data_IF_276845985260
#
_entry.id   IF_276845985260
#
_cell.length_a   1.000
_cell.length_b   1.000
_cell.length_c   1.000
_cell.angle_alpha   90.00
_cell.angle_beta   90.00
_cell.angle_gamma   90.00
#
_symmetry.space_group_name_H-M   'P 1'
#
loop_
_entity.id
_entity.type
_entity.pdbx_description
1 polymer ?
#
# COMPACT_ATOMS: atom_id res chain seq x y z
N UNK A 1 3.76 -9.19 19.66
CA UNK A 1 4.90 -9.73 19.12
C UNK A 1 5.27 -8.70 17.92
N UNK A 2 6.58 -8.12 17.83
CA UNK A 2 7.00 -7.13 16.62
C UNK A 2 6.63 -8.30 15.78
N UNK A 3 5.77 -8.25 14.59
CA UNK A 3 5.39 -9.01 13.71
C UNK A 3 5.79 -8.30 11.84
N UNK A 4 7.40 -7.44 11.80
CA UNK A 4 7.13 -6.41 10.81
C UNK A 4 8.79 -6.36 10.63
N UNK A 5 9.22 -6.29 9.48
CA UNK A 5 10.24 -6.21 8.92
C UNK A 5 10.51 -4.08 8.58
N UNK A 6 11.31 -3.34 9.02
CA UNK A 6 10.80 -2.09 8.14
C UNK A 6 12.87 -1.74 7.67
N UNK A 7 12.58 -1.29 6.61
CA UNK A 7 13.74 -1.32 5.64
C UNK A 7 13.54 0.09 4.80
N UNK A 8 14.86 0.88 4.71
CA UNK A 8 14.24 2.23 4.57
C UNK A 8 16.21 2.07 3.78
N UNK A 9 16.36 2.74 2.53
CA UNK A 9 17.62 2.12 1.42
C UNK A 9 17.16 3.41 0.32
N UNK A 10 18.17 4.05 0.24
CA UNK A 10 18.58 5.64 -0.39
C UNK A 10 18.82 5.43 -1.75
N UNK A 11 19.54 4.44 -2.21
CA UNK A 11 20.34 4.19 -3.36
C UNK A 11 19.98 3.06 -4.17
N UNK A 12 18.78 2.72 -3.65
CA UNK A 12 18.33 1.45 -4.73
C UNK A 12 18.44 1.31 -6.24
N UNK A 13 19.24 1.23 -7.18
CA UNK A 13 19.28 1.35 -8.23
C UNK A 13 17.64 0.78 -8.74
N UNK A 14 17.18 1.91 -9.96
CA UNK A 14 15.29 0.96 -10.36
C UNK A 14 15.84 0.06 -11.37
N UNK A 15 16.62 -0.53 -12.21
CA UNK A 15 16.98 -1.67 -12.82
C UNK A 15 17.09 -2.81 -12.14
N UNK A 16 17.79 -2.49 -10.80
CA UNK A 16 17.72 -3.71 -9.81
C UNK A 16 16.56 -3.29 -8.43
N UNK A 17 15.59 -2.44 -8.57
CA UNK A 17 14.52 -2.51 -7.88
C UNK A 17 14.09 -4.07 -7.41
N UNK A 18 13.92 -4.71 -8.39
CA UNK A 18 13.14 -6.32 -7.92
C UNK A 18 14.23 -7.17 -7.40
N UNK A 19 15.49 -7.09 -7.60
CA UNK A 19 16.57 -7.97 -7.21
C UNK A 19 16.58 -7.24 -5.11
N UNK A 20 16.31 -5.99 -4.90
CA UNK A 20 16.52 -5.52 -3.71
C UNK A 20 15.01 -6.07 -3.06
N UNK A 21 13.94 -5.99 -3.33
CA UNK A 21 12.96 -6.61 -2.79
C UNK A 21 13.08 -8.11 -2.76
N UNK A 22 13.47 -9.07 -3.79
CA UNK A 22 13.64 -10.37 -3.21
C UNK A 22 14.87 -10.31 -2.02
N UNK A 23 15.89 -9.62 -2.24
CA UNK A 23 16.84 -9.33 -1.08
C UNK A 23 16.22 -9.28 0.49
N UNK A 24 14.99 -8.12 0.48
CA UNK A 24 14.76 -7.94 1.68
C UNK A 24 12.96 -8.44 2.53
N UNK A 25 12.93 -8.82 1.24
CA UNK A 25 11.28 -10.01 1.59
C UNK A 25 11.56 -11.43 1.84
N UNK A 26 12.49 -12.27 1.31
CA UNK A 26 12.74 -13.32 0.92
C UNK A 26 14.33 -13.60 1.75
N UNK A 27 15.44 -13.12 1.07
CA UNK A 27 16.81 -13.87 1.16
C UNK A 27 17.02 -13.47 2.46
N UNK A 28 17.04 -12.18 3.21
CA UNK A 28 17.64 -11.54 4.07
C UNK A 28 16.45 -11.63 5.14
N UNK A 29 15.44 -12.47 5.02
CA UNK A 29 14.40 -12.31 6.22
C UNK A 29 14.29 -13.38 6.67
N UNK A 30 14.57 -14.72 7.36
CA UNK A 30 14.31 -15.88 7.87
C UNK A 30 13.14 -15.59 8.50
N UNK A 31 13.20 -14.89 9.65
CA UNK A 31 11.88 -14.78 10.80
C UNK A 31 11.89 -13.24 11.52
N UNK A 32 10.98 -12.69 11.66
CA UNK A 32 10.53 -10.80 11.93
C UNK A 32 11.73 -10.86 13.28
N UNK A 33 12.23 -9.16 13.34
CA UNK A 33 12.81 -8.91 14.61
C UNK A 33 11.86 -9.05 16.07
N UNK A 34 11.89 -9.71 17.12
CA UNK A 34 11.78 -9.73 18.41
C UNK A 34 12.47 -9.16 19.85
N UNK A 35 11.30 -9.12 20.37
CA UNK A 35 12.23 -8.75 22.15
C UNK A 35 12.23 -9.95 23.07
N UNK A 36 12.74 -10.92 22.86
CA UNK A 36 13.28 -12.06 23.92
C UNK A 36 12.56 -11.58 25.13
N UNK A 37 13.47 -10.32 25.80
CA UNK A 37 13.45 -10.11 27.25
C UNK A 37 12.29 -9.29 27.41
N UNK A 38 11.50 -9.13 26.79
CA UNK A 38 9.93 -9.00 26.42
C UNK A 38 8.74 -9.86 26.43
N UNK A 39 9.52 -11.55 26.64
CA UNK A 39 8.60 -12.00 26.27
C UNK A 39 8.09 -12.32 25.14
N UNK A 40 8.50 -12.04 24.02
CA UNK A 40 8.29 -12.08 22.79
C UNK A 40 8.88 -13.37 22.36
N UNK A 41 8.16 -14.31 21.08
CA UNK A 41 8.50 -15.42 20.30
C UNK A 41 8.69 -14.64 19.20
N UNK A 42 9.79 -15.46 18.29
CA UNK A 42 10.63 -15.65 17.25
C UNK A 42 9.51 -15.47 15.94
N UNK A 43 8.90 -15.30 15.26
CA UNK A 43 7.77 -15.12 13.93
C UNK A 43 8.77 -15.38 12.93
N UNK A 44 8.45 -16.61 12.13
CA UNK A 44 9.07 -17.01 10.90
C UNK A 44 9.03 -16.11 9.34
N UNK A 45 9.19 -15.94 8.56
CA UNK A 45 8.56 -15.32 7.50
C UNK A 45 7.84 -16.23 6.43
N UNK A 46 7.21 -15.91 6.39
CA UNK A 46 6.49 -17.10 5.34
C UNK A 46 5.90 -16.87 3.65
N UNK A 47 6.81 -15.68 3.24
CA UNK A 47 7.45 -15.37 2.01
C UNK A 47 8.08 -16.01 1.19
N UNK A 48 7.88 -16.18 -0.04
CA UNK A 48 9.03 -17.23 -0.72
C UNK A 48 8.40 -16.73 -1.93
N UNK A 49 10.32 -16.90 -2.69
CA UNK A 49 9.52 -16.49 -4.57
C UNK A 49 9.29 -17.76 -4.91
N UNK A 50 7.94 -17.74 -5.31
CA UNK A 50 7.52 -19.02 -6.64
C UNK A 50 7.96 -18.91 -8.04
N UNK A 51 8.50 -17.71 -8.19
CA UNK A 51 8.88 -17.48 -9.68
C UNK A 51 9.92 -16.48 -10.02
N UNK A 52 10.96 -16.04 -10.94
CA UNK A 52 11.62 -15.10 -11.39
C UNK A 52 12.06 -15.20 -12.60
N UNK A 53 12.20 -13.93 -13.33
CA UNK A 53 12.82 -13.73 -14.77
C UNK A 53 13.58 -12.49 -14.63
N UNK A 54 14.92 -13.37 -15.36
CA UNK A 54 15.92 -11.84 -15.28
C UNK A 54 16.46 -11.66 -17.00
N UNK A 55 17.22 -10.59 -16.83
CA UNK A 55 17.57 -9.80 -18.14
C UNK A 55 19.29 -10.64 -17.75
N UNK A 56 19.55 -10.36 -19.25
CA UNK A 56 21.36 -11.38 -19.89
C UNK A 56 22.10 -10.42 -18.31
N UNK A 57 22.06 -8.96 -17.68
CA UNK A 57 22.79 -8.64 -17.05
C UNK A 57 22.58 -9.10 -15.43
N UNK A 58 21.38 -10.18 -14.92
CA UNK A 58 21.34 -11.00 -13.88
C UNK A 58 19.80 -10.01 -13.34
N UNK A 59 19.54 -8.66 -13.49
CA UNK A 59 18.55 -8.25 -13.14
C UNK A 59 17.40 -8.58 -13.28
N UNK A 60 16.33 -8.70 -12.12
CA UNK A 60 15.14 -8.98 -12.11
C UNK A 60 13.84 -8.44 -12.98
N UNK A 61 13.32 -9.03 -14.03
CA UNK A 61 12.58 -7.85 -14.69
C UNK A 61 10.96 -8.73 -14.27
N UNK A 62 10.91 -9.57 -13.38
CA UNK A 62 9.61 -10.06 -13.25
C UNK A 62 10.01 -11.34 -12.12
N UNK A 63 9.18 -10.78 -10.62
CA UNK A 63 8.95 -11.53 -9.58
C UNK A 63 7.64 -11.91 -9.08
N UNK A 64 7.26 -13.43 -9.05
CA UNK A 64 6.41 -13.74 -8.18
C UNK A 64 6.14 -13.93 -6.76
N UNK A 65 6.24 -13.28 -5.84
CA UNK A 65 6.32 -13.84 -4.85
C UNK A 65 4.84 -14.32 -3.89
N UNK A 66 5.16 -15.57 -3.27
CA UNK A 66 4.26 -15.99 -2.88
C UNK A 66 4.15 -16.16 -1.51
N UNK A 67 2.83 -15.70 -1.01
CA UNK A 67 2.30 -15.47 0.80
C UNK A 67 2.17 -16.64 0.91
N UNK A 68 2.86 -17.41 1.91
CA UNK A 68 2.13 -18.84 2.68
C UNK A 68 1.42 -18.44 4.09
N UNK A 69 0.79 -19.80 3.98
CA UNK A 69 -0.09 -19.53 5.36
C UNK A 69 1.20 -20.22 6.81
N UNK A 70 1.53 -20.02 7.87
CA UNK A 70 1.75 -20.30 8.95
C UNK A 70 1.74 -21.35 9.90
N UNK A 71 2.38 -22.35 10.05
CA UNK A 71 1.68 -23.58 10.90
C UNK A 71 0.91 -23.35 11.37
N UNK A 72 -0.41 -24.09 11.77
CA UNK A 72 -1.58 -23.50 12.82
C UNK A 72 -2.45 -22.11 12.52
N UNK A 73 -1.91 -21.37 11.43
CA UNK A 73 -2.82 -20.29 11.21
C UNK A 73 -3.67 -20.88 10.44
N UNK A 74 -4.82 -19.77 10.14
CA UNK A 74 -5.87 -20.15 8.94
C UNK A 74 -5.84 -18.45 8.59
N UNK A 75 -5.79 -18.99 7.35
CA UNK A 75 -5.46 -17.60 6.04
C UNK A 75 -5.33 -18.09 5.05
N UNK A 76 -5.37 -17.28 4.04
CA UNK A 76 -4.99 -17.67 2.49
C UNK A 76 -3.49 -17.30 1.79
N UNK A 77 -3.37 -18.75 1.19
CA UNK A 77 -2.33 -18.35 0.15
C UNK A 77 -2.36 -17.89 -1.18
N UNK A 78 -1.56 -16.22 -1.24
CA UNK A 78 -1.72 -15.73 -2.39
C UNK A 78 -0.24 -15.20 -2.58
N UNK A 79 -0.90 -14.41 -4.13
CA UNK A 79 0.64 -14.17 -4.93
C UNK A 79 0.71 -12.91 -5.31
N UNK A 80 1.72 -12.33 -5.28
CA UNK A 80 2.24 -10.88 -5.77
C UNK A 80 3.06 -10.82 -6.95
N UNK A 81 2.32 -10.84 -8.36
CA UNK A 81 3.63 -10.52 -9.40
C UNK A 81 3.99 -8.95 -9.36
N UNK A 82 5.22 -8.69 -9.34
CA UNK A 82 6.17 -7.43 -9.52
C UNK A 82 6.61 -7.47 -11.04
N UNK A 83 6.52 -6.28 -11.71
CA UNK A 83 7.34 -6.16 -13.00
C UNK A 83 7.93 -5.12 -13.04
N UNK A 84 9.28 -5.44 -13.94
CA UNK A 84 10.02 -3.90 -14.20
C UNK A 84 9.77 -3.27 -15.12
N UNK A 85 8.53 -2.76 -15.54
CA UNK A 85 8.78 -2.33 -17.33
C UNK A 85 9.84 -1.16 -17.47
N UNK A 86 10.73 -0.92 -16.93
CA UNK A 86 12.24 0.12 -17.05
C UNK A 86 12.85 -1.41 -17.80
N UNK A 87 12.89 -2.48 -17.57
CA UNK A 87 14.33 -3.29 -18.18
C UNK A 87 13.70 -3.93 -19.75
N UNK A 88 11.55 -4.17 -19.94
CA UNK A 88 11.41 -4.63 -20.75
C UNK A 88 10.66 -3.54 -22.00
N UNK A 89 10.96 -2.33 -21.47
CA UNK A 89 10.47 -1.72 -22.63
C UNK A 89 12.02 -0.59 -22.47
N UNK A 90 12.06 0.06 -24.14
CA UNK A 90 13.08 1.13 -24.30
C UNK A 90 12.84 2.71 -23.24
N UNK A 91 11.92 2.01 -22.36
CA UNK A 91 11.62 3.46 -21.43
C UNK A 91 12.97 3.35 -20.78
N UNK A 92 13.44 4.83 -20.60
CA UNK A 92 14.31 5.34 -19.62
C UNK A 92 14.20 5.15 -18.40
N UNK A 93 12.30 5.18 -18.03
CA UNK A 93 12.57 5.80 -16.05
C UNK A 93 12.09 4.74 -15.77
N UNK A 94 11.83 5.02 -14.28
CA UNK A 94 11.38 4.02 -13.22
C UNK A 94 10.25 3.74 -13.71
N UNK A 95 9.44 2.59 -14.05
CA UNK A 95 7.93 2.01 -13.71
C UNK A 95 8.01 1.02 -13.68
N UNK A 96 7.20 0.31 -12.50
CA UNK A 96 7.28 -0.62 -12.35
C UNK A 96 5.31 -0.91 -12.04
N UNK A 97 4.82 -2.33 -11.92
CA UNK A 97 3.74 -2.65 -12.29
C UNK A 97 3.55 -3.99 -10.86
N UNK A 98 2.37 -3.84 -10.53
CA UNK A 98 2.13 -5.02 -9.51
C UNK A 98 0.83 -5.88 -9.61
N UNK A 99 0.77 -7.01 -9.73
CA UNK A 99 -0.41 -7.45 -9.97
C UNK A 99 -1.04 -9.03 -8.58
N UNK A 100 -1.93 -8.81 -8.27
CA UNK A 100 -2.56 -10.06 -8.01
C UNK A 100 -2.47 -10.93 -8.29
N UNK A 101 -2.43 -12.44 -7.93
CA UNK A 101 -2.74 -13.64 -8.73
C UNK A 101 -3.13 -14.52 -7.98
N UNK A 102 -4.07 -16.03 -8.59
CA UNK A 102 -5.17 -17.13 -7.92
C UNK A 102 -5.19 -17.80 -8.56
N UNK A 103 -5.34 -18.74 -7.78
CA UNK A 103 -5.43 -20.29 -8.01
C UNK A 103 -4.44 -20.89 -9.24
N UNK A 104 -3.17 -20.84 -8.98
CA UNK A 104 -1.97 -21.15 -8.90
C UNK A 104 -2.20 -22.48 -8.87
N UNK A 105 -1.76 -23.21 -10.28
CA UNK A 105 -2.41 -24.87 -10.69
C UNK A 105 -0.27 -25.28 -10.63
N UNK A 106 -0.20 -26.07 -9.78
CA UNK A 106 1.36 -26.99 -10.15
C UNK A 106 1.49 -27.34 -11.21
N UNK A 107 0.48 -28.49 -11.35
CA UNK A 107 0.58 -29.31 -12.61
C UNK A 107 0.87 -28.15 -14.08
N UNK A 108 0.47 -27.01 -14.22
CA UNK A 108 0.39 -26.29 -15.57
C UNK A 108 1.25 -25.27 -15.07
N UNK A 109 1.61 -24.43 -13.95
CA UNK A 109 2.92 -23.64 -13.62
C UNK A 109 1.37 -22.72 -13.87
N UNK A 110 0.25 -22.12 -13.47
CA UNK A 110 -0.23 -21.39 -13.99
C UNK A 110 -1.07 -20.72 -13.74
N UNK A 111 -1.68 -19.30 -13.19
CA UNK A 111 -2.72 -19.00 -12.66
C UNK A 111 -3.94 -18.94 -12.98
N UNK A 112 -4.86 -19.47 -12.48
CA UNK A 112 -6.43 -19.36 -13.05
C UNK A 112 -7.48 -18.05 -13.11
N UNK A 113 -6.71 -16.86 -12.24
CA UNK A 113 -7.03 -15.61 -12.09
C UNK A 113 -5.79 -14.56 -12.25
N UNK A 114 -5.99 -13.32 -12.88
CA UNK A 114 -5.19 -12.56 -12.80
C UNK A 114 -5.87 -11.34 -12.30
N UNK A 115 -5.68 -10.46 -11.72
CA UNK A 115 -6.68 -9.25 -11.52
C UNK A 115 -5.98 -8.24 -12.32
N UNK A 116 -6.40 -7.02 -12.61
CA UNK A 116 -5.96 -6.14 -13.50
C UNK A 116 -4.52 -5.57 -12.58
N UNK A 117 -3.63 -5.06 -13.59
CA UNK A 117 -2.27 -4.91 -13.35
C UNK A 117 -1.71 -3.34 -12.79
N UNK A 118 -1.79 -3.02 -11.14
CA UNK A 118 -1.66 -1.39 -10.91
C UNK A 118 -0.64 -1.36 -11.15
N UNK A 119 -0.26 -0.34 -11.72
CA UNK A 119 1.10 0.84 -12.39
C UNK A 119 1.60 1.15 -11.06
N UNK A 120 2.96 1.25 -10.68
CA UNK A 120 3.61 1.74 -9.56
C UNK A 120 4.78 2.54 -9.66
N UNK A 121 4.44 4.12 -9.97
CA UNK A 121 5.65 4.80 -10.59
C UNK A 121 6.00 6.21 -9.60
N UNK A 122 6.83 6.56 -9.55
CA UNK A 122 7.44 7.81 -8.66
C UNK A 122 8.09 8.84 -9.51
N UNK A 123 8.18 8.83 -10.77
CA UNK A 123 8.29 10.33 -11.39
C UNK A 123 7.68 10.46 -12.67
N UNK A 124 7.23 11.51 -12.63
CA UNK A 124 6.46 12.08 -14.05
C UNK A 124 7.78 11.63 -15.48
N UNK A 125 7.39 10.88 -16.18
CA UNK A 125 8.12 10.73 -17.33
C UNK A 125 7.76 11.47 -18.54
N UNK A 126 6.61 12.23 -17.91
CA UNK A 126 5.90 13.41 -19.50
C UNK A 126 7.14 14.84 -19.24
N UNK A 127 8.16 14.68 -18.07
CA UNK A 127 8.92 16.15 -17.88
C UNK A 127 10.21 15.78 -19.15
N UNK A 128 10.69 16.55 -20.03
CA UNK A 128 11.52 16.52 -20.71
C UNK A 128 12.83 17.19 -20.27
N UNK A 129 13.76 16.68 -20.80
CA UNK A 129 15.19 17.03 -20.07
C UNK A 129 15.22 16.54 -18.37
N UNK A 130 15.23 15.43 -18.23
CA UNK A 130 15.43 14.96 -16.72
C UNK A 130 16.96 13.99 -17.01
N UNK A 131 17.89 13.94 -16.17
CA UNK A 131 18.96 12.83 -16.22
C UNK A 131 18.08 11.69 -15.60
N UNK A 132 17.22 11.51 -15.54
CA UNK A 132 16.33 10.19 -14.79
C UNK A 132 17.07 9.37 -16.02
N UNK A 133 17.32 8.37 -15.50
CA UNK A 133 17.25 6.80 -16.41
C UNK A 133 16.84 5.37 -15.27
N UNK A 134 17.31 4.44 -15.93
CA UNK A 134 17.13 2.98 -15.02
C UNK A 134 18.22 2.59 -14.14
N UNK A 135 19.15 3.71 -13.97
CA UNK A 135 20.52 3.90 -13.36
C UNK A 135 20.67 5.08 -12.03
N UNK A 136 18.93 5.48 -12.24
CA UNK A 136 19.05 6.45 -11.11
C UNK A 136 18.84 5.90 -9.85
N UNK A 137 18.88 6.15 -8.50
CA UNK A 137 18.41 5.59 -7.54
C UNK A 137 16.92 6.25 -6.90
N UNK A 138 16.55 5.28 -6.33
CA UNK A 138 15.36 5.38 -5.45
C UNK A 138 15.25 4.80 -4.24
N UNK A 139 14.89 6.24 -3.69
CA UNK A 139 14.32 5.37 -2.39
C UNK A 139 13.18 5.22 -1.88
N UNK A 140 13.76 3.69 -1.12
CA UNK A 140 12.55 2.86 -0.45
C UNK A 140 12.56 2.19 0.50
N UNK A 141 11.13 2.48 1.02
CA UNK A 141 10.65 2.46 2.13
C UNK A 141 9.70 1.34 2.78
N UNK A 142 9.92 0.21 3.41
CA UNK A 142 9.40 -1.00 2.94
C UNK A 142 9.34 -1.52 4.24
N UNK A 143 7.32 -1.84 4.66
CA UNK A 143 7.38 -2.57 5.99
C UNK A 143 6.67 -4.17 5.05
N UNK A 144 7.56 -4.59 6.17
CA UNK A 144 7.12 -6.34 5.47
C UNK A 144 6.24 -6.77 6.61
N UNK A 145 5.58 -7.69 6.44
CA UNK A 145 4.90 -8.97 7.35
C UNK A 145 4.48 -9.91 6.84
N UNK A 146 4.03 -11.11 7.73
CA UNK A 146 3.58 -12.14 7.30
C UNK A 146 1.98 -12.14 6.61
N UNK A 147 1.45 -11.00 6.55
CA UNK A 147 -0.31 -10.50 5.90
C UNK A 147 0.47 -9.87 4.62
N UNK A 148 1.00 -8.73 4.42
CA UNK A 148 1.30 -7.36 3.90
C UNK A 148 2.84 -7.26 3.35
N UNK A 149 2.68 -6.52 2.06
CA UNK A 149 3.93 -5.49 1.84
C UNK A 149 4.10 -4.16 2.10
N UNK A 150 3.70 -3.40 2.78
CA UNK A 150 3.31 -1.52 2.59
C UNK A 150 4.88 -1.29 1.91
N UNK A 151 4.91 -0.45 1.29
CA UNK A 151 5.84 0.15 0.56
C UNK A 151 5.77 1.39 -0.28
N UNK A 152 6.34 2.79 0.14
CA UNK A 152 6.72 3.65 -0.36
C UNK A 152 8.17 3.96 -1.23
N UNK A 153 7.69 4.67 -2.51
CA UNK A 153 9.29 4.47 -3.36
C UNK A 153 8.72 6.10 -3.83
N UNK A 154 10.31 6.65 -4.06
CA UNK A 154 10.36 8.10 -4.26
C UNK A 154 11.65 8.24 -4.69
N UNK A 155 11.48 8.99 -6.17
CA UNK A 155 12.43 9.19 -7.19
C UNK A 155 13.35 9.90 -6.14
N UNK A 156 14.60 9.83 -6.36
CA UNK A 156 15.97 10.91 -6.29
C UNK A 156 15.33 12.21 -6.87
N UNK A 157 15.16 13.43 -5.36
CA UNK A 157 15.04 14.49 -6.00
C UNK A 157 15.85 15.65 -6.78
N UNK A 158 17.09 15.12 -6.03
CA UNK A 158 18.49 15.48 -6.97
C UNK A 158 19.03 15.77 -8.02
N UNK A 159 18.16 14.32 -9.06
CA UNK A 159 18.05 14.14 -10.00
C UNK A 159 17.14 15.21 -11.28
N UNK A 160 15.92 15.55 -11.21
CA UNK A 160 15.09 16.86 -10.57
C UNK A 160 13.45 16.70 -10.09
N UNK A 161 13.81 18.07 -9.33
CA UNK A 161 12.13 18.42 -8.30
C UNK A 161 10.79 18.03 -9.33
N UNK A 162 10.67 18.56 -10.32
CA UNK A 162 9.91 18.70 -11.02
C UNK A 162 8.93 17.36 -11.40
N UNK A 163 9.42 16.42 -11.85
CA UNK A 163 9.10 14.96 -11.98
C UNK A 163 8.96 14.16 -10.53
N UNK A 164 9.48 14.98 -9.39
CA UNK A 164 9.96 13.84 -8.36
C UNK A 164 8.46 13.20 -8.01
N UNK A 165 7.91 12.15 -7.84
CA UNK A 165 6.97 11.47 -6.70
C UNK A 165 7.49 10.75 -5.81
N UNK A 166 6.02 10.85 -5.16
CA UNK A 166 6.39 9.88 -3.69
C UNK A 166 5.01 9.11 -3.91
N UNK A 167 5.09 7.95 -4.02
CA UNK A 167 4.29 6.43 -4.50
C UNK A 167 4.04 5.68 -3.50
N UNK A 168 3.11 5.25 -3.03
CA UNK A 168 2.83 4.42 -2.25
C UNK A 168 2.26 3.33 -3.08
N UNK A 169 2.28 1.73 -2.02
CA UNK A 169 2.03 0.88 -2.55
C UNK A 169 1.70 -0.03 -1.42
N UNK A 170 0.43 -0.49 -1.37
CA UNK A 170 0.28 -2.10 -0.21
C UNK A 170 -0.69 -3.31 -1.00
N UNK A 171 0.04 -4.27 -0.76
CA UNK A 171 -0.28 -5.70 -1.44
C UNK A 171 -0.47 -6.68 0.26
N UNK A 172 -1.88 -7.12 0.08
CA UNK A 172 -1.78 -8.22 1.10
C UNK A 172 -3.23 -8.04 2.14
N UNK A 173 -3.22 -8.43 2.89
CA UNK A 173 -4.57 -8.94 4.02
C UNK A 173 -4.55 -7.68 4.89
N UNK A 174 -6.20 -7.13 4.56
CA UNK A 174 -6.50 -6.11 5.34
C UNK A 174 -6.61 -6.88 6.89
N UNK A 175 -6.67 -5.85 8.04
CA UNK A 175 -7.57 -6.63 9.18
C UNK A 175 -9.42 -6.30 9.45
N UNK A 176 -9.51 -7.46 9.04
CA UNK A 176 -11.33 -7.66 9.30
C UNK A 176 -11.83 -6.81 10.81
N UNK A 177 -13.01 -6.70 10.50
CA UNK A 177 -13.70 -6.36 11.87
C UNK A 177 -14.38 -7.63 12.23
N UNK A 178 -14.47 -7.39 13.90
CA UNK A 178 -14.71 -8.52 14.83
C UNK A 178 -16.34 -8.74 14.33
N UNK A 179 -16.29 -10.52 14.29
CA UNK A 179 -17.56 -10.87 13.73
C UNK A 179 -17.45 -11.08 12.35
N UNK A 180 -16.32 -10.59 11.38
CA UNK A 180 -16.02 -11.04 10.01
C UNK A 180 -15.44 -12.60 9.93
N UNK A 181 -15.97 -13.59 10.57
CA UNK A 181 -15.48 -14.60 10.86
C UNK A 181 -15.09 -15.59 9.29
N UNK A 182 -15.90 -15.28 8.15
CA UNK A 182 -15.90 -16.06 6.81
C UNK A 182 -15.20 -14.86 5.90
N UNK A 183 -14.56 -13.89 6.23
CA UNK A 183 -13.67 -13.12 5.23
C UNK A 183 -12.33 -13.56 5.29
N UNK A 184 -12.23 -14.73 4.96
CA UNK A 184 -10.19 -15.92 4.86
C UNK A 184 -9.98 -15.38 3.46
N UNK A 185 -10.89 -15.61 2.33
CA UNK A 185 -10.53 -16.13 1.39
C UNK A 185 -10.35 -14.71 -0.11
N UNK A 186 -11.32 -14.01 0.72
CA UNK A 186 -10.89 -12.41 -0.50
C UNK A 186 -10.28 -11.20 -0.10
N UNK A 187 -9.49 -11.64 1.23
CA UNK A 187 -9.56 -10.21 1.81
C UNK A 187 -8.02 -9.87 1.68
N UNK A 188 -7.53 -9.78 0.57
CA UNK A 188 -6.27 -9.78 -0.24
C UNK A 188 -6.53 -8.43 -1.02
N UNK A 189 -6.21 -6.82 -0.74
CA UNK A 189 -5.77 -5.92 -1.21
C UNK A 189 -5.07 -5.52 -1.91
N UNK A 190 -4.82 -4.88 -3.10
CA UNK A 190 -3.97 -3.93 -3.54
C UNK A 190 -4.50 -2.97 -4.01
N UNK A 191 -3.35 -1.59 -3.84
CA UNK A 191 -3.80 -0.46 -4.41
C UNK A 191 -1.80 0.02 -4.54
N UNK A 192 -1.72 0.88 -5.81
CA UNK A 192 -0.10 1.44 -5.78
C UNK A 192 -0.73 3.26 -5.91
N UNK A 193 0.48 3.95 -6.09
CA UNK A 193 0.38 5.58 -6.55
C UNK A 193 0.90 5.41 -8.19
N UNK A 194 0.43 6.07 -9.07
CA UNK A 194 1.05 6.01 -10.51
C UNK A 194 0.80 7.68 -10.63
N UNK A 195 1.53 7.74 -12.15
CA UNK A 195 1.20 9.06 -12.60
C UNK A 195 0.45 8.72 -13.91
N UNK A 196 0.47 8.03 -14.58
CA UNK A 196 -0.04 7.56 -15.61
C UNK A 196 -1.60 7.30 -15.35
N UNK A 197 -2.71 7.76 -16.42
CA UNK A 197 -4.01 7.78 -15.80
C UNK A 197 -4.60 6.17 -15.68
N UNK A 198 -5.31 5.30 -14.84
CA UNK A 198 -5.83 4.47 -14.91
C UNK A 198 -6.57 4.00 -16.04
N UNK A 199 -6.23 3.06 -16.21
CA UNK A 199 -7.45 2.56 -18.06
C UNK A 199 -9.03 2.76 -17.64
N UNK A 200 -9.62 3.17 -18.16
CA UNK A 200 -11.22 2.59 -18.17
C UNK A 200 -11.74 1.55 -18.23
N UNK A 201 -12.78 1.40 -17.84
CA UNK A 201 -13.08 0.16 -17.96
C UNK A 201 -13.78 -0.51 -18.95
N UNK A 202 -13.88 0.49 -20.07
CA UNK A 202 -13.77 0.04 -21.31
C UNK A 202 -12.92 -0.28 -21.81
N UNK A 203 -11.74 0.61 -21.42
CA UNK A 203 -10.32 -0.31 -21.68
C UNK A 203 -10.22 -1.46 -21.76
N UNK A 204 -10.13 -1.68 -20.09
CA UNK A 204 -9.85 -2.72 -19.57
C UNK A 204 -10.46 -4.04 -20.84
N UNK A 205 -11.92 -3.56 -20.42
CA UNK A 205 -12.56 -4.78 -21.50
C UNK A 205 -12.23 -5.06 -23.37
N UNK A 206 -12.16 -4.21 -23.44
CA UNK A 206 -11.36 -4.22 -24.76
C UNK A 206 -9.56 -4.93 -25.30
N UNK A 207 -9.17 -4.00 -24.58
CA UNK A 207 -7.26 -4.36 -24.27
C UNK A 207 -7.21 -5.20 -23.49
N UNK A 208 -7.42 -5.58 -22.00
CA UNK A 208 -7.17 -6.75 -21.10
C UNK A 208 -8.34 -7.76 -20.69
N UNK A 209 -9.42 -8.10 -22.10
CA UNK A 209 -10.25 -8.87 -20.89
C UNK A 209 -10.60 -10.15 -20.23
N UNK A 210 -8.85 -10.57 -20.16
CA UNK A 210 -8.72 -11.53 -18.75
C UNK A 210 -8.56 -10.54 -17.89
N UNK A 211 -8.53 -9.78 -17.56
CA UNK A 211 -8.18 -8.71 -16.23
C UNK A 211 -9.66 -8.02 -16.26
N UNK A 212 -10.50 -8.21 -16.96
CA UNK A 212 -11.84 -7.43 -16.70
C UNK A 212 -12.57 -8.17 -16.08
N UNK A 213 -13.05 -8.09 -14.68
CA UNK A 213 -13.96 -8.67 -13.84
C UNK A 213 -15.70 -8.16 -13.73
N UNK A 214 -16.11 -7.38 -14.67
CA UNK A 214 -17.08 -6.59 -14.77
C UNK A 214 -16.90 -4.96 -13.98
N UNK A 215 -18.42 -4.26 -14.45
CA UNK A 215 -18.57 -2.51 -14.54
C UNK A 215 -17.60 -2.30 -12.95
N UNK A 216 -17.79 -2.70 -11.95
CA UNK A 216 -16.99 -2.88 -11.03
C UNK A 216 -15.53 -3.26 -10.32
N UNK A 217 -15.24 -3.78 -11.50
CA UNK A 217 -13.41 -4.49 -11.64
C UNK A 217 -12.47 -2.74 -11.37
N UNK A 218 -11.48 -2.91 -9.97
CA UNK A 218 -10.84 -1.78 -9.68
C UNK A 218 -9.35 -2.22 -10.77
N UNK A 219 -9.28 -0.50 -11.01
CA UNK A 219 -7.81 -0.92 -11.36
C UNK A 219 -6.54 -1.17 -10.58
N UNK A 220 -6.46 -0.55 -9.27
CA UNK A 220 -5.91 -0.42 -8.16
C UNK A 220 -5.47 0.58 -8.15
N UNK A 221 -5.25 1.57 -8.51
CA UNK A 221 -4.84 2.89 -8.56
C UNK A 221 -5.68 4.23 -7.72
N UNK A 222 -6.52 4.46 -8.35
CA UNK A 222 -7.54 5.32 -7.51
C UNK A 222 -8.22 4.79 -6.82
N UNK A 223 -8.64 3.30 -6.34
CA UNK A 223 -9.45 2.87 -5.84
C UNK A 223 -8.22 1.43 -4.98
N UNK A 224 -9.09 1.04 -4.05
CA UNK A 224 -8.55 -0.44 -3.69
C UNK A 224 -9.34 -1.53 -4.13
N UNK A 225 -8.15 -2.59 -4.85
CA UNK A 225 -8.78 -4.13 -5.56
C UNK A 225 -8.77 -4.98 -4.31
N UNK A 226 -9.74 -5.06 -4.41
CA UNK A 226 -9.73 -5.98 -3.32
C UNK A 226 -10.03 -7.69 -4.05
N UNK A 227 -9.59 -8.91 -3.69
CA UNK A 227 -9.33 -10.09 -4.42
C UNK A 227 -10.60 -10.61 -4.62
N UNK A 228 -11.55 -10.52 -3.78
CA UNK A 228 -13.31 -11.08 -3.49
C UNK A 228 -14.04 -10.13 -2.68
N UNK A 229 -15.15 -10.20 -3.21
CA UNK A 229 -16.30 -9.75 -2.36
C UNK A 229 -16.78 -10.84 -1.87
N UNK A 230 -17.95 -10.31 -0.88
CA UNK A 230 -18.46 -11.67 0.38
C UNK A 230 -19.21 -12.52 -0.99
N UNK A 231 -19.78 -12.10 -1.89
CA UNK A 231 -20.70 -12.42 -3.00
C UNK A 231 -19.70 -13.61 -4.11
N UNK A 232 -18.44 -13.74 -3.66
CA UNK A 232 -17.27 -14.01 -4.65
C UNK A 232 -16.94 -13.25 -5.92
N UNK A 233 -17.62 -12.00 -6.31
CA UNK A 233 -16.95 -11.54 -7.55
C UNK A 233 -15.15 -10.88 -7.00
N UNK A 234 -14.68 -11.00 -8.02
CA UNK A 234 -13.04 -10.37 -7.89
C UNK A 234 -12.78 -9.31 -8.32
N UNK A 235 -11.51 -8.84 -7.58
CA UNK A 235 -11.17 -7.79 -7.87
C UNK A 235 -11.92 -6.12 -8.43
N UNK A 236 -12.82 -6.29 -7.06
CA UNK A 236 -14.13 -4.95 -7.24
C UNK A 236 -13.31 -3.61 -6.53
N UNK A 237 -13.50 -3.04 -6.94
CA UNK A 237 -13.36 -1.35 -6.16
C UNK A 237 -14.22 -1.43 -4.84
N UNK A 238 -12.89 -1.01 -4.26
CA UNK A 238 -13.61 -0.69 -2.88
C UNK A 238 -12.87 0.89 -2.26
N UNK A 239 -12.95 1.60 -1.46
CA UNK A 239 -12.64 2.79 -1.27
C UNK A 239 -12.27 2.79 0.26
N UNK A 240 -11.05 3.72 0.21
CA UNK A 240 -10.73 4.23 1.28
C UNK A 240 -11.59 4.89 2.35
N UNK A 241 -11.69 4.76 3.47
CA UNK A 241 -12.43 5.50 4.61
C UNK A 241 -11.62 5.87 5.66
N UNK A 242 -11.74 7.07 6.13
CA UNK A 242 -11.02 7.00 7.34
C UNK A 242 -11.91 8.48 8.03
N UNK A 243 -11.56 8.52 9.49
CA UNK A 243 -12.24 9.44 10.31
C UNK A 243 -11.62 10.54 10.08
N UNK A 244 -11.86 12.01 9.70
CA UNK A 244 -11.38 13.44 9.31
C UNK A 244 -12.37 14.08 9.56
N UNK A 245 -12.28 15.25 9.98
CA UNK A 245 -13.48 16.35 10.50
C UNK A 245 -13.94 16.52 9.16
N UNK A 246 -14.98 17.09 9.13
CA UNK A 246 -15.65 17.56 8.26
C UNK A 246 -14.59 18.27 7.09
N UNK A 247 -15.16 17.78 5.86
CA UNK A 247 -14.81 19.14 5.49
C UNK A 247 -15.26 20.32 5.01
N UNK A 248 -14.34 21.09 4.13
CA UNK A 248 -15.08 22.75 3.80
C UNK A 248 -16.39 22.80 2.85
N UNK A 249 -17.30 24.21 4.14
CA UNK A 249 -18.35 24.09 3.18
C UNK A 249 -18.34 24.26 1.74
N UNK A 250 -19.17 23.66 1.40
CA UNK A 250 -19.56 22.89 0.14
C UNK A 250 -19.36 21.62 -0.43
N UNK A 251 -18.16 21.27 0.51
CA UNK A 251 -18.00 19.68 0.01
C UNK A 251 -18.35 19.15 1.01
N UNK A 252 -19.10 19.82 2.34
CA UNK A 252 -19.85 18.15 2.81
C UNK A 252 -21.40 18.26 2.22
N UNK A 253 -22.16 17.10 3.54
CA UNK A 253 -23.72 17.27 3.30
C UNK A 253 -23.80 18.42 3.38
N UNK A 254 -25.30 18.82 2.63
CA UNK A 254 -26.22 19.67 2.92
C UNK A 254 -27.02 19.33 3.54
N UNK A 255 -27.82 19.59 5.07
CA UNK A 255 -28.69 19.23 5.66
C UNK A 255 -29.99 20.60 5.50
N UNK A 256 -30.98 20.08 5.21
CA UNK A 256 -32.25 20.83 4.88
C UNK A 256 -32.69 21.90 5.82
N UNK A 257 -32.61 21.85 7.21
CA UNK A 257 -32.68 22.04 8.07
C UNK A 257 -31.27 22.72 8.92
N UNK A 258 -30.06 22.09 9.17
CA UNK A 258 -29.10 22.31 9.58
C UNK A 258 -28.41 23.70 8.75
N UNK A 259 -28.37 23.33 7.09
CA UNK A 259 -27.37 23.62 6.50
C UNK A 259 -25.82 22.99 6.10
N UNK A 260 -25.31 23.81 5.95
CA UNK A 260 -23.94 22.93 5.10
C UNK A 260 -23.06 22.88 6.81
N UNK A 261 -22.73 21.55 6.97
CA UNK A 261 -21.98 21.40 8.21
C UNK A 261 -20.44 20.93 8.02
N UNK A 262 -20.13 21.09 7.11
CA UNK A 262 -18.18 21.61 6.73
C UNK A 262 -17.89 22.95 7.91
N UNK A 263 -16.35 22.12 8.24
CA UNK A 263 -15.38 22.85 9.34
C UNK A 263 -14.89 23.70 7.93
N UNK A 264 -14.72 25.35 8.43
CA UNK A 264 -13.73 25.50 7.58
C UNK A 264 -12.42 25.61 8.22
N UNK A 265 -11.72 24.91 7.17
CA UNK A 265 -10.45 24.46 7.55
C UNK A 265 -9.07 25.31 7.58
N UNK A 266 -8.42 26.01 8.15
CA UNK A 266 -7.04 27.41 7.46
C UNK A 266 -6.80 26.46 5.84
N UNK A 267 -6.07 27.11 5.24
CA UNK A 267 -5.80 27.07 3.68
C UNK A 267 -4.64 26.14 4.18
N UNK A 268 -3.79 25.78 5.34
CA UNK A 268 -2.95 24.66 5.59
C UNK A 268 -3.30 23.49 6.17
N UNK A 269 -4.87 23.30 6.59
CA UNK A 269 -4.75 22.17 7.16
C UNK A 269 -5.39 22.33 8.53
N UNK A 270 -5.57 20.39 9.36
CA UNK A 270 -6.08 20.78 10.44
C UNK A 270 -4.65 20.30 11.14
N UNK A 271 -4.60 21.19 12.13
CA UNK A 271 -3.58 21.35 12.89
C UNK A 271 -3.68 20.56 14.57
N UNK A 272 -2.37 20.20 15.05
CA UNK A 272 -2.39 19.60 16.54
C UNK A 272 -3.20 20.53 17.42
N UNK A 273 -3.72 19.73 18.14
CA UNK A 273 -4.62 20.19 19.27
C UNK A 273 -4.03 21.26 20.19
N UNK A 274 -3.96 22.74 20.03
CA UNK A 274 -3.33 23.26 20.99
C UNK A 274 -3.83 22.80 22.37
N UNK A 275 -4.53 21.72 23.13
CA UNK A 275 -4.79 21.39 24.44
C UNK A 275 -4.14 20.10 25.03
N UNK A 276 -3.50 19.47 23.53
CA UNK A 276 -2.70 18.32 24.22
C UNK A 276 -1.30 18.03 23.35
N UNK A 277 -1.57 18.53 21.77
CA UNK A 277 -0.37 19.08 20.90
C UNK A 277 -0.14 17.44 20.27
N UNK A 278 -1.71 16.69 20.01
CA UNK A 278 -1.65 15.87 19.67
C UNK A 278 -2.58 15.92 18.42
N UNK A 279 -1.78 14.90 17.22
CA UNK A 279 -2.68 15.13 15.82
C UNK A 279 -3.75 14.10 15.99
N UNK A 280 -4.69 13.83 14.90
CA UNK A 280 -5.62 13.51 14.77
C UNK A 280 -5.06 12.06 13.54
N UNK A 281 -5.15 10.84 13.77
CA UNK A 281 -4.99 9.58 13.21
C UNK A 281 -5.75 8.99 13.21
N UNK A 282 -6.14 7.91 12.23
CA UNK A 282 -7.17 7.61 11.66
C UNK A 282 -6.43 6.10 10.68
N UNK A 283 -7.25 5.00 11.21
CA UNK A 283 -6.91 4.23 10.29
C UNK A 283 -7.51 3.94 8.84
N UNK A 284 -6.94 3.19 8.11
CA UNK A 284 -7.63 3.33 6.92
C UNK A 284 -8.32 2.21 6.45
N UNK A 285 -9.45 2.50 6.59
CA UNK A 285 -10.71 1.60 6.27
C UNK A 285 -10.99 1.43 4.93
N UNK A 286 -11.09 0.31 5.16
CA UNK A 286 -12.09 -0.43 3.50
C UNK A 286 -13.27 -0.42 3.19
N UNK A 287 -14.27 0.23 2.48
CA UNK A 287 -15.90 0.12 2.47
C UNK A 287 -15.51 0.09 0.72
N UNK A 288 -17.23 -0.57 0.88
CA UNK A 288 -17.68 -0.94 -0.61
C UNK A 288 -18.73 -0.81 -0.66
N UNK A 289 -19.48 -0.18 -1.75
CA UNK A 289 -20.57 0.48 -1.82
C UNK A 289 -21.48 -0.49 -1.60
N UNK A 290 -22.24 -1.34 -1.28
CA UNK A 290 -22.88 -2.63 -1.27
C UNK A 290 -22.89 -3.17 -0.37
N UNK A 291 -21.45 -3.60 0.17
CA UNK A 291 -21.15 -4.09 1.17
C UNK A 291 -20.85 -3.50 2.69
N UNK A 292 -21.01 -2.65 2.36
CA UNK A 292 -20.16 -1.19 3.61
C UNK A 292 -18.73 -1.69 4.01
N UNK A 293 -18.69 -1.71 5.37
CA UNK A 293 -16.93 -1.92 6.05
C UNK A 293 -16.62 -2.64 6.63
N UNK A 294 -15.41 -3.07 5.59
CA UNK A 294 -15.07 -4.74 5.94
C UNK A 294 -13.95 -4.64 6.49
N UNK A 295 -13.40 -4.36 6.64
CA UNK A 295 -11.79 -3.80 7.89
C UNK A 295 -11.15 -2.52 7.80
N UNK A 296 -9.84 -2.31 7.31
CA UNK A 296 -8.77 -2.02 7.60
C UNK A 296 -7.51 -2.12 7.30
N UNK A 297 -6.67 -1.24 6.65
CA UNK A 297 -4.88 -1.55 6.52
C UNK A 297 -4.48 -1.52 7.28
N UNK A 298 -3.72 -2.89 7.56
CA UNK A 298 -2.50 -3.29 8.39
C UNK A 298 -1.09 -2.24 8.44
N UNK A 299 -1.21 -1.95 9.46
CA UNK A 299 -0.06 -1.20 10.10
C UNK A 299 -0.11 0.27 9.34
N UNK A 300 -1.20 0.49 8.76
CA UNK A 300 -1.17 2.15 8.07
C UNK A 300 -2.24 2.81 8.53
N UNK A 301 -1.63 3.89 8.81
CA UNK A 301 -2.60 5.28 9.04
C UNK A 301 -2.95 6.24 8.20
N UNK A 302 -4.07 7.17 8.32
CA UNK A 302 -4.02 7.86 7.22
C UNK A 302 -3.36 9.50 8.41
N UNK A 303 -3.35 10.27 7.74
CA UNK A 303 -2.57 11.43 8.81
C UNK A 303 -3.25 12.51 7.47
N UNK A 304 -3.63 13.69 8.42
CA UNK A 304 -3.99 14.62 7.53
C UNK A 304 -2.68 15.76 7.22
N UNK A 305 -2.19 16.39 6.35
CA UNK A 305 -1.36 17.07 5.71
C UNK A 305 -1.49 18.12 6.48
N UNK A 306 -0.93 18.29 7.80
CA UNK A 306 -0.98 20.04 8.08
C UNK A 306 0.86 20.17 9.06
N UNK A 307 1.47 20.65 8.82
CA UNK A 307 2.87 21.14 9.95
C UNK A 307 3.54 19.03 10.31
N UNK A 308 3.43 18.42 9.66
CA UNK A 308 4.12 17.54 9.76
C UNK A 308 4.93 17.52 8.04
N UNK A 309 6.84 16.77 8.41
CA UNK A 309 7.42 16.56 6.97
C UNK A 309 7.50 15.43 6.85
N UNK A 310 7.84 15.18 5.26
CA UNK A 310 7.99 13.79 5.02
C UNK A 310 8.85 13.11 5.65
N UNK A 311 8.80 11.77 6.28
CA UNK A 311 9.66 10.99 7.03
C UNK A 311 9.68 11.04 8.26
N UNK A 312 8.98 12.17 8.47
CA UNK A 312 8.40 12.74 10.07
C UNK A 312 8.21 11.08 10.85
N UNK A 313 8.68 11.27 12.69
CA UNK A 313 8.42 10.47 13.27
C UNK A 313 6.76 10.64 14.24
N UNK A 314 5.95 9.74 13.65
CA UNK A 314 4.78 10.02 14.38
C UNK A 314 4.71 9.25 16.02
N UNK A 315 4.19 9.46 17.04
CA UNK A 315 4.51 8.42 17.74
C UNK A 315 3.32 8.49 18.43
N UNK A 316 2.64 6.86 18.38
CA UNK A 316 1.53 6.70 18.84
C UNK A 316 1.86 5.89 20.79
N UNK A 317 1.33 6.37 21.59
CA UNK A 317 1.20 5.69 23.14
C UNK A 317 0.68 4.90 22.67
N UNK A 318 0.53 3.31 23.17
CA UNK A 318 0.12 2.09 23.63
C UNK A 318 -1.08 2.31 24.71
N UNK A 319 -2.28 2.12 24.53
CA UNK A 319 -3.60 2.37 25.92
C UNK A 319 -3.23 0.96 26.27
N UNK A 320 -2.49 0.62 27.58
CA UNK A 320 -2.64 -0.64 27.89
C UNK A 320 -4.07 -0.91 28.45
N UNK A 321 -4.96 -0.38 28.82
CA UNK A 321 -6.05 -1.07 29.34
C UNK A 321 -6.64 -1.46 27.63
N UNK A 322 -6.70 -0.44 26.74
CA UNK A 322 -7.19 -1.12 25.79
C UNK A 322 -6.51 -2.28 24.53
N UNK A 323 -5.48 -2.49 24.67
CA UNK A 323 -4.76 -3.64 24.32
C UNK A 323 -3.72 -4.29 25.52
N UNK A 324 -4.11 -4.96 26.25
CA UNK A 324 -3.35 -5.38 28.18
C UNK A 324 -2.05 -6.38 27.05
N UNK A 325 -2.27 -6.95 26.08
CA UNK A 325 -1.59 -8.05 25.21
C UNK A 325 -0.18 -7.65 24.51
N UNK A 326 -0.54 -6.00 24.17
CA UNK A 326 0.93 -5.68 23.43
C UNK A 326 2.13 -5.98 24.10
N UNK A 327 3.61 -6.09 24.46
CA UNK A 327 3.81 -6.02 24.80
C UNK A 327 4.95 -4.98 25.00
N UNK A 328 4.63 -4.28 23.80
CA UNK A 328 5.33 -2.06 23.93
C UNK A 328 3.85 -1.30 24.07
N UNK A 329 4.78 -0.18 24.60
CA UNK A 329 4.43 0.94 24.94
C UNK A 329 4.24 2.01 23.83
N UNK A 330 5.11 2.28 22.68
CA UNK A 330 4.66 3.16 21.54
C UNK A 330 4.95 2.28 20.52
N UNK A 331 4.06 3.06 19.54
CA UNK A 331 4.27 2.86 18.16
C UNK A 331 4.82 3.76 17.53
N UNK A 332 5.91 3.62 16.22
CA UNK A 332 6.72 4.90 16.20
C UNK A 332 6.23 4.87 14.77
N UNK A 333 5.39 5.61 13.48
CA UNK A 333 5.11 5.72 12.67
C UNK A 333 5.71 6.52 11.70
N UNK A 334 6.41 6.69 10.23
CA UNK A 334 6.84 7.19 9.37
C UNK A 334 6.17 7.82 8.50
N UNK A 335 5.76 8.82 8.86
CA UNK A 335 4.67 10.21 7.78
C UNK A 335 5.53 10.16 6.49
N UNK A 336 4.68 10.06 5.16
CA UNK A 336 4.87 9.97 3.95
C UNK A 336 3.51 10.81 3.18
N UNK A 337 3.75 11.92 3.08
CA UNK A 337 3.23 12.62 1.84
C UNK A 337 3.19 12.06 0.36
N UNK A 338 2.22 11.51 -0.26
CA UNK A 338 2.09 11.25 -1.33
C UNK A 338 1.37 12.07 -2.15
N UNK A 339 2.18 12.32 -3.46
CA UNK A 339 1.56 13.42 -4.27
C UNK A 339 1.53 12.76 -5.70
N UNK A 340 2.00 11.73 -5.93
CA UNK A 340 1.38 10.65 -6.99
C UNK A 340 -0.07 10.89 -7.70
N UNK A 341 -0.11 11.56 -9.27
CA UNK A 341 -1.76 11.86 -10.06
C UNK A 341 -2.99 11.25 -9.54
N UNK A 342 -2.34 9.18 -9.24
CA UNK A 342 -2.94 8.60 -9.19
C UNK A 342 -2.71 7.70 -8.06
N UNK A 343 -3.63 8.10 -7.00
CA UNK A 343 -3.25 7.52 -5.88
C UNK A 343 -4.69 7.04 -4.99
N UNK A 344 -5.02 6.34 -3.99
CA UNK A 344 -6.23 5.91 -3.29
C UNK A 344 -7.11 7.09 -2.67
N UNK A 345 -6.85 7.99 -2.67
CA UNK A 345 -7.12 9.26 -1.79
C UNK A 345 -7.86 9.83 -2.56
N UNK A 346 -7.62 9.83 -3.98
CA UNK A 346 -8.34 11.22 -4.84
C UNK A 346 -9.80 10.32 -5.25
N UNK A 347 -10.13 9.41 -4.83
CA UNK A 347 -11.68 9.02 -4.71
C UNK A 347 -12.34 8.94 -3.90
N UNK A 348 -11.42 9.22 -2.24
CA UNK A 348 -11.53 9.35 -1.17
C UNK A 348 -12.74 11.32 -0.73
N UNK A 349 -13.50 10.91 0.92
CA UNK A 349 -14.54 11.81 0.55
C UNK A 349 -13.17 13.12 1.13
N UNK A 350 -12.55 12.77 1.28
CA UNK A 350 -11.19 13.67 2.12
C UNK A 350 -10.37 13.83 1.29
N UNK A 351 -9.82 14.82 0.35
CA UNK A 351 -8.76 14.76 0.10
C UNK A 351 -7.89 15.82 0.64
N UNK A 352 -6.31 15.51 1.02
CA UNK A 352 -5.35 15.96 1.44
C UNK A 352 -5.25 15.68 2.80
N UNK A 353 -4.95 14.12 2.78
CA UNK A 353 -4.30 12.81 4.03
C UNK A 353 -3.81 12.25 3.48
N UNK A 354 -2.50 12.33 3.97
CA UNK A 354 -1.12 11.36 3.99
C UNK A 354 -0.70 9.56 4.68
N UNK A 355 -0.32 9.08 4.41
CA UNK A 355 0.34 8.06 4.71
C UNK A 355 0.89 7.49 5.81
N UNK A 356 1.08 6.95 6.91
CA UNK A 356 2.10 6.77 7.64
C UNK A 356 2.40 5.61 7.94
N UNK A 357 3.18 4.62 8.14
CA UNK A 357 3.47 3.46 8.06
C UNK A 357 4.84 2.89 9.30
N UNK A 358 4.06 1.65 10.30
CA UNK A 358 4.65 1.20 11.64
C UNK A 358 6.08 1.01 10.65
N UNK A 359 6.61 2.12 11.82
CA UNK A 359 8.47 1.13 11.52
C UNK A 359 9.37 1.06 12.91
N UNK A 360 9.06 1.33 14.01
CA UNK A 360 9.63 0.57 15.38
C UNK A 360 8.77 1.09 16.09
N UNK A 361 8.89 -0.31 17.28
CA UNK A 361 7.88 -0.36 18.49
C UNK A 361 8.77 0.18 20.02
N UNK A 362 7.98 0.53 20.87
CA UNK A 362 9.16 0.46 21.92
C UNK A 362 8.52 0.29 23.32
N UNK A 363 9.41 -0.70 24.14
CA UNK A 363 9.11 -1.25 25.02
C UNK A 363 8.97 -0.53 26.43
#
# INVERSE_FOLDING_TARGET
MAHFKWVEKYDVKAKRFLNFLKEEVVDNLTAYPFNADAGETAENNVWTVQSSETDTDGNITSIIFKRGVADGQVGKVFYVKFFNETLASDSTYATFSVQVLENYNEGTSTFGNAGPVAKYQCANESIANTERSKESALHVFLNITNKRLAMVIVADPVVNFNDYRKSFMYAGEIVTFEGNVDDIDGNVLLTAGCVNVEPTMAQLQSKTPSEYFGVYTSPGNNTFQMLGTKSGVRFQKHYPAFITQAPKPGNAFVDSVLGDTGLELEAQGYQASRWTDKYHLSPIYVAHPYEGYRGHLFDCISVIRHNILHMDKLIIDVDVCKYPDKKWKQEVFRYFDINTEQNFYKLSPNQGTAVALLAEVRY
#
